data_IF_471801335409
#
_entry.id   IF_471801335409
#
_cell.length_a   1.000
_cell.length_b   1.000
_cell.length_c   1.000
_cell.angle_alpha   90.00
_cell.angle_beta   90.00
_cell.angle_gamma   90.00
#
_symmetry.space_group_name_H-M   'P 1'
#
loop_
_entity.id
_entity.type
_entity.pdbx_description
1 polymer ?
#
# COMPACT_ATOMS: atom_id res chain seq x y z
N UNK A 1 -17.97 -18.82 -9.16
CA UNK A 1 -17.43 -18.28 -7.85
C UNK A 1 -17.45 -16.30 -8.03
N UNK A 2 -18.23 -15.65 -7.31
CA UNK A 2 -18.64 -14.24 -7.19
C UNK A 2 -17.87 -13.67 -6.41
N UNK A 3 -16.65 -13.07 -6.84
CA UNK A 3 -15.51 -12.68 -5.58
C UNK A 3 -15.92 -11.08 -5.15
N UNK A 4 -15.95 -10.99 -3.88
CA UNK A 4 -15.82 -9.38 -3.92
C UNK A 4 -14.27 -9.12 -3.74
N UNK A 5 -13.95 -8.14 -5.23
CA UNK A 5 -12.70 -7.81 -5.33
C UNK A 5 -12.86 -6.44 -6.35
N UNK A 6 -11.90 -5.56 -5.54
CA UNK A 6 -10.97 -4.43 -6.38
C UNK A 6 -9.82 -5.17 -6.85
N UNK A 7 -9.27 -4.77 -7.96
CA UNK A 7 -7.43 -4.56 -8.24
C UNK A 7 -7.32 -3.68 -9.46
N UNK A 8 -6.35 -3.35 -9.09
CA UNK A 8 -5.52 -2.13 -10.05
C UNK A 8 -5.07 -3.10 -11.30
N UNK A 9 -4.57 -2.64 -11.86
CA UNK A 9 -3.92 -3.25 -14.21
C UNK A 9 -3.10 -2.15 -13.79
N UNK A 10 -2.14 -2.65 -14.88
CA UNK A 10 -1.16 -1.42 -15.70
C UNK A 10 -1.97 -0.93 -16.15
N UNK A 11 -1.58 0.03 -16.46
CA UNK A 11 -2.16 1.43 -17.01
C UNK A 11 -3.10 2.43 -16.16
N UNK A 12 -3.54 2.46 -14.94
CA UNK A 12 -4.10 3.77 -13.78
C UNK A 12 -5.70 2.33 -14.37
N UNK A 13 -5.98 1.40 -14.54
CA UNK A 13 -7.17 0.97 -14.51
C UNK A 13 -7.23 -0.11 -13.41
N UNK A 14 -8.46 0.55 -13.03
CA UNK A 14 -8.98 -0.19 -11.54
C UNK A 14 -10.11 -0.88 -12.08
N UNK A 15 -10.64 -2.19 -11.57
CA UNK A 15 -11.54 -2.96 -11.86
C UNK A 15 -12.00 -3.15 -10.54
N UNK A 16 -13.57 -3.00 -10.41
CA UNK A 16 -14.16 -3.51 -9.23
C UNK A 16 -14.99 -4.55 -9.62
N UNK A 17 -15.85 -5.25 -8.80
CA UNK A 17 -16.34 -6.42 -8.99
C UNK A 17 -17.88 -5.93 -8.69
N UNK A 18 -18.50 -6.17 -9.17
CA UNK A 18 -20.54 -5.80 -9.05
C UNK A 18 -21.09 -6.29 -7.60
N UNK A 19 -20.28 -7.63 -7.27
CA UNK A 19 -20.95 -7.68 -5.72
C UNK A 19 -20.44 -6.70 -4.69
N UNK A 20 -19.27 -6.43 -4.74
CA UNK A 20 -17.87 -5.61 -4.18
C UNK A 20 -18.85 -3.93 -3.50
N UNK A 21 -19.38 -3.71 -5.17
CA UNK A 21 -20.76 -2.61 -5.07
C UNK A 21 -21.71 -2.42 -4.34
N UNK A 22 -22.44 -3.72 -4.73
CA UNK A 22 -23.56 -4.54 -4.21
C UNK A 22 -23.75 -4.26 -2.14
N UNK A 23 -22.63 -4.32 -1.79
CA UNK A 23 -22.12 -4.61 -0.46
C UNK A 23 -21.83 -3.40 0.38
N UNK A 24 -21.34 -2.64 -0.59
CA UNK A 24 -20.45 -0.94 0.43
C UNK A 24 -21.54 0.29 0.25
N UNK A 25 -22.01 0.33 1.17
CA UNK A 25 -23.41 0.96 1.92
C UNK A 25 -23.47 2.18 1.44
N UNK A 26 -22.50 3.26 0.66
CA UNK A 26 -22.33 4.36 0.62
C UNK A 26 -21.17 4.76 -0.78
N UNK A 27 -21.54 5.87 -1.43
CA UNK A 27 -19.94 6.29 -2.08
C UNK A 27 -19.07 6.58 -1.72
N UNK A 28 -19.07 7.20 -0.40
CA UNK A 28 -17.83 7.12 0.07
C UNK A 28 -16.92 6.01 0.39
N UNK A 29 -17.57 5.21 1.01
CA UNK A 29 -17.01 3.66 0.92
C UNK A 29 -16.66 3.24 -0.44
N UNK A 30 -17.44 3.15 -1.58
CA UNK A 30 -17.08 3.17 -2.52
C UNK A 30 -15.73 3.58 -3.25
N UNK A 31 -15.79 5.28 -2.79
CA UNK A 31 -14.78 5.56 -3.36
C UNK A 31 -13.12 5.90 -2.52
N UNK A 32 -13.21 5.00 -1.32
CA UNK A 32 -12.63 4.97 -0.39
C UNK A 32 -11.62 3.41 -1.20
N UNK A 33 -12.35 2.51 -1.77
CA UNK A 33 -11.77 0.94 -2.48
C UNK A 33 -10.98 1.95 -3.62
N UNK A 34 -11.50 2.22 -4.52
CA UNK A 34 -11.23 3.22 -5.78
C UNK A 34 -9.65 4.20 -4.92
N UNK A 35 -9.64 5.04 -4.18
CA UNK A 35 -8.70 5.45 -4.18
C UNK A 35 -7.54 4.66 -3.58
N UNK A 36 -7.92 3.62 -2.74
CA UNK A 36 -7.27 2.77 -1.78
C UNK A 36 -6.08 1.73 -3.42
N UNK A 37 -6.78 1.54 -3.97
CA UNK A 37 -6.18 0.91 -5.49
C UNK A 37 -5.27 1.72 -6.13
N UNK A 38 -5.66 3.29 -6.18
CA UNK A 38 -4.86 4.13 -6.91
C UNK A 38 -4.03 4.75 -6.26
N UNK A 39 -3.64 4.47 -4.73
CA UNK A 39 -2.74 5.13 -3.89
C UNK A 39 -2.12 3.44 -4.69
N UNK A 40 -1.82 2.50 -4.46
CA UNK A 40 -1.05 1.41 -5.09
C UNK A 40 -0.33 1.95 -6.10
N UNK A 41 -0.68 3.04 -7.45
CA UNK A 41 -0.04 2.93 -8.43
C UNK A 41 0.62 4.59 -7.80
N UNK A 42 -0.12 5.51 -7.15
CA UNK A 42 0.37 6.42 -6.97
C UNK A 42 1.99 6.34 -5.90
N UNK A 43 1.83 5.67 -5.28
CA UNK A 43 2.98 5.20 -4.33
C UNK A 43 4.03 4.46 -5.13
N UNK A 44 3.57 3.86 -5.76
CA UNK A 44 4.48 2.75 -6.95
C UNK A 44 4.69 1.73 -5.93
N UNK A 45 3.67 1.26 -5.21
CA UNK A 45 3.59 -0.22 -4.69
C UNK A 45 3.39 -1.23 -5.96
N UNK A 46 2.98 -1.07 -7.26
CA UNK A 46 2.54 -1.59 -8.41
C UNK A 46 3.63 -0.91 -9.57
N UNK A 47 4.59 -2.37 -9.83
CA UNK A 47 5.65 -2.01 -11.22
C UNK A 47 4.74 -1.60 -12.32
N UNK A 48 5.32 -0.69 -12.80
CA UNK A 48 4.70 -0.45 -14.54
C UNK A 48 5.40 -1.74 -15.32
N UNK A 49 4.35 -2.01 -15.50
CA UNK A 49 4.70 -3.32 -16.65
C UNK A 49 4.04 -3.16 -18.07
N UNK A 50 4.97 -3.01 -19.08
CA UNK A 50 5.16 -2.66 -20.97
C UNK A 50 4.40 -4.04 -20.83
N UNK A 51 3.11 -3.44 -21.30
CA UNK A 51 2.12 -5.18 -21.97
C UNK A 51 2.26 -5.28 -22.97
N UNK A 52 3.23 -4.54 -23.96
CA UNK A 52 3.47 -4.59 -25.58
C UNK A 52 4.48 -5.80 -25.51
N UNK A 53 4.95 -6.49 -24.41
CA UNK A 53 6.06 -7.32 -24.58
C UNK A 53 5.42 -8.67 -24.78
N UNK A 54 4.40 -8.71 -24.81
CA UNK A 54 3.22 -10.05 -25.29
C UNK A 54 2.97 -11.28 -24.26
N UNK A 55 2.18 -11.84 -24.54
CA UNK A 55 1.43 -12.75 -23.70
C UNK A 55 2.19 -13.45 -22.34
N UNK A 56 3.46 -13.95 -22.84
CA UNK A 56 4.85 -14.02 -21.51
C UNK A 56 5.33 -13.24 -20.14
N UNK A 57 4.53 -11.92 -20.86
CA UNK A 57 4.68 -10.87 -20.04
C UNK A 57 3.68 -10.38 -19.23
N UNK A 58 2.35 -10.47 -19.59
CA UNK A 58 1.04 -10.68 -18.99
C UNK A 58 1.13 -11.89 -17.85
N UNK A 59 1.19 -12.98 -18.00
CA UNK A 59 1.19 -13.97 -16.84
C UNK A 59 1.88 -14.06 -15.91
N UNK A 60 3.39 -13.47 -16.50
CA UNK A 60 4.62 -13.27 -15.38
C UNK A 60 4.34 -12.69 -14.43
N UNK A 61 3.82 -10.83 -15.20
CA UNK A 61 3.06 -9.61 -14.19
C UNK A 61 1.35 -10.32 -13.66
N UNK A 62 1.09 -10.97 -14.06
CA UNK A 62 -0.20 -11.63 -13.27
C UNK A 62 0.35 -11.92 -11.75
N UNK A 63 1.22 -13.01 -12.26
CA UNK A 63 2.56 -13.98 -10.76
C UNK A 63 2.93 -13.23 -10.24
N UNK A 64 3.75 -11.96 -11.02
CA UNK A 64 4.22 -10.68 -9.88
C UNK A 64 3.45 -10.14 -9.07
N UNK A 65 2.28 -9.77 -10.02
CA UNK A 65 0.96 -9.12 -9.27
C UNK A 65 0.81 -10.09 -8.17
N UNK A 66 0.38 -10.78 -8.38
CA UNK A 66 0.24 -11.91 -7.17
C UNK A 66 1.20 -12.28 -5.90
N UNK A 67 2.77 -12.09 -6.33
CA UNK A 67 3.74 -12.47 -5.33
C UNK A 67 4.33 -11.03 -4.48
N UNK A 68 3.97 -9.88 -5.10
CA UNK A 68 4.34 -8.64 -4.95
C UNK A 68 3.26 -7.62 -3.74
N UNK A 69 2.08 -8.75 -3.68
CA UNK A 69 0.85 -8.43 -3.18
C UNK A 69 1.56 -7.85 -1.40
N UNK A 70 1.59 -6.44 -1.33
CA UNK A 70 0.78 -6.10 -0.09
C UNK A 70 2.10 -6.56 0.96
N UNK A 71 3.16 -5.78 1.00
CA UNK A 71 4.15 -5.59 2.51
C UNK A 71 2.78 -4.79 3.27
N UNK A 72 2.47 -4.87 4.84
CA UNK A 72 2.29 -3.95 5.99
C UNK A 72 2.22 -2.90 5.40
N UNK A 73 3.61 -2.03 5.34
CA UNK A 73 3.62 -1.03 4.83
C UNK A 73 2.93 -0.53 3.63
N UNK A 74 2.56 -1.28 2.45
CA UNK A 74 2.16 -0.68 1.50
C UNK A 74 0.87 -0.59 1.66
N UNK A 75 0.12 -1.29 2.16
CA UNK A 75 -1.12 -1.37 2.84
C UNK A 75 -1.29 -0.42 3.43
N UNK A 76 -1.08 -0.07 4.71
CA UNK A 76 -0.60 1.50 5.55
C UNK A 76 -0.93 2.47 4.63
N UNK A 77 0.53 2.83 3.95
CA UNK A 77 0.89 3.97 3.41
C UNK A 77 -0.30 4.20 2.31
N UNK A 78 -1.08 3.29 1.91
CA UNK A 78 -2.08 2.95 0.64
C UNK A 78 -3.33 3.50 1.42
N UNK A 79 -3.69 3.04 2.34
CA UNK A 79 -4.83 3.56 3.47
C UNK A 79 -4.98 5.07 3.85
N UNK A 80 -3.62 5.47 4.14
CA UNK A 80 -3.37 6.65 4.61
C UNK A 80 -3.56 7.78 3.67
N UNK A 81 -2.93 7.95 1.92
CA UNK A 81 -3.07 8.20 0.76
C UNK A 81 -4.48 8.21 0.96
N UNK A 82 -5.42 6.97 0.17
CA UNK A 82 -6.77 6.85 0.67
C UNK A 82 -7.92 7.90 1.31
N UNK A 83 -7.54 8.03 2.69
CA UNK A 83 -8.43 9.01 3.51
C UNK A 83 -8.07 10.01 3.02
N UNK A 84 -6.75 10.27 2.74
CA UNK A 84 -6.40 12.13 2.27
C UNK A 84 -7.03 12.39 1.14
N UNK A 85 -7.31 11.27 0.34
CA UNK A 85 -7.90 11.76 -1.32
C UNK A 85 -9.48 11.93 -1.20
N UNK A 86 -9.64 10.88 -0.48
CA UNK A 86 -11.20 10.74 0.05
C UNK A 86 -12.22 12.38 0.77
N UNK A 87 -11.28 12.55 1.76
CA UNK A 87 -11.44 13.74 2.49
C UNK A 87 -10.97 15.08 1.19
N UNK A 88 -9.69 15.05 0.60
CA UNK A 88 -9.56 16.20 -0.28
C UNK A 88 -10.67 16.46 -1.67
N UNK A 89 -11.48 15.08 -1.71
CA UNK A 89 -12.67 15.08 -2.84
C UNK A 89 -14.07 15.50 -1.87
N UNK A 90 -13.98 15.74 -0.74
CA UNK A 90 -15.59 16.64 0.15
C UNK A 90 -15.94 14.85 0.54
N UNK A 91 -15.32 13.90 0.43
CA UNK A 91 -16.14 12.51 1.15
C UNK A 91 -16.22 12.72 2.81
N UNK A 92 -16.86 12.40 3.61
CA UNK A 92 -16.57 12.44 5.33
C UNK A 92 -15.92 10.95 5.20
N UNK A 93 -14.73 11.36 6.47
CA UNK A 93 -13.65 10.12 6.54
C UNK A 93 -14.36 9.22 7.51
N UNK A 94 -15.62 8.95 8.05
CA UNK A 94 -16.00 8.13 8.97
C UNK A 94 -16.58 7.26 7.78
N UNK A 95 -17.64 7.69 7.03
CA UNK A 95 -18.39 7.42 5.90
C UNK A 95 -17.10 5.98 4.85
N UNK A 96 -16.33 6.85 4.10
CA UNK A 96 -14.86 5.81 3.84
C UNK A 96 -14.34 5.04 4.80
N UNK A 97 -14.33 5.18 6.10
CA UNK A 97 -13.71 4.50 6.81
C UNK A 97 -14.54 3.21 6.54
N UNK A 98 -15.83 2.83 6.79
CA UNK A 98 -17.00 2.18 6.79
C UNK A 98 -16.31 0.71 5.59
N UNK A 99 -15.97 1.44 4.28
CA UNK A 99 -15.34 -0.19 3.36
C UNK A 99 -14.41 -0.72 4.04
N UNK A 100 -13.45 -0.43 4.80
CA UNK A 100 -12.88 -1.33 5.98
C UNK A 100 -13.81 -2.20 6.52
N UNK A 101 -13.70 -1.23 7.42
CA UNK A 101 -15.63 -2.18 8.41
C UNK A 101 -16.06 -3.51 7.32
N UNK A 102 -16.79 -3.03 6.39
CA UNK A 102 -17.43 -3.67 5.32
C UNK A 102 -16.48 -5.05 4.75
N UNK A 103 -15.22 -4.88 4.40
CA UNK A 103 -14.30 -5.81 4.29
C UNK A 103 -13.86 -6.75 5.53
N UNK A 104 -14.05 -5.81 6.16
CA UNK A 104 -13.61 -7.19 7.65
C UNK A 104 -14.54 -8.30 7.53
N UNK A 105 -15.90 -7.44 7.71
CA UNK A 105 -17.57 -8.73 7.98
C UNK A 105 -17.37 -9.56 6.73
N UNK A 106 -16.51 -9.21 5.54
CA UNK A 106 -16.66 -10.06 4.26
C UNK A 106 -16.00 -11.03 4.70
N UNK A 107 -14.38 -10.72 4.67
CA UNK A 107 -13.56 -11.30 5.14
C UNK A 107 -13.91 -12.65 6.29
N UNK A 108 -14.67 -12.33 7.32
CA UNK A 108 -15.21 -12.75 8.47
C UNK A 108 -15.76 -14.08 7.96
N UNK A 109 -16.82 -13.55 7.18
CA UNK A 109 -17.78 -14.38 6.83
C UNK A 109 -17.51 -15.48 5.70
N UNK A 110 -16.31 -15.31 5.05
CA UNK A 110 -15.95 -16.56 3.82
C UNK A 110 -15.06 -16.78 5.00
N UNK A 111 -14.88 -17.14 6.07
CA UNK A 111 -13.40 -18.05 7.09
C UNK A 111 -12.53 -17.77 6.81
N UNK A 112 -11.84 -16.35 6.33
CA UNK A 112 -10.35 -15.50 6.15
C UNK A 112 -10.40 -15.18 7.20
N UNK A 113 -10.13 -15.66 8.48
CA UNK A 113 -10.06 -15.12 9.92
C UNK A 113 -8.58 -14.65 10.27
N UNK A 114 -7.92 -15.13 9.47
CA UNK A 114 -6.47 -14.44 9.49
C UNK A 114 -6.55 -13.05 9.09
N UNK A 115 -7.09 -12.55 7.72
CA UNK A 115 -7.54 -11.28 7.70
C UNK A 115 -8.11 -10.22 8.97
N UNK A 116 -8.07 -10.46 10.13
CA UNK A 116 -8.85 -9.96 11.32
C UNK A 116 -8.59 -10.16 11.96
N UNK A 117 -7.66 -11.12 12.70
CA UNK A 117 -7.40 -11.53 14.19
C UNK A 117 -5.60 -10.80 14.41
N UNK A 118 -5.31 -10.27 15.19
CA UNK A 118 -4.29 -9.71 15.28
C UNK A 118 -3.39 -10.29 16.83
N UNK A 119 -3.26 -11.40 16.60
CA UNK A 119 -2.72 -12.40 17.16
C UNK A 119 -0.95 -12.83 16.79
N UNK A 120 -0.52 -13.46 17.07
CA UNK A 120 0.62 -13.65 17.01
C UNK A 120 1.29 -14.42 15.77
N UNK A 121 -0.11 -15.60 15.86
CA UNK A 121 0.15 -17.26 14.62
C UNK A 121 -0.54 -16.65 13.61
N UNK A 122 -1.23 -15.50 13.78
CA UNK A 122 -2.13 -14.66 12.89
C UNK A 122 -0.94 -13.80 12.03
N UNK A 123 0.14 -13.00 12.77
CA UNK A 123 0.90 -12.32 12.10
C UNK A 123 1.58 -13.00 11.44
N UNK A 124 2.14 -14.44 11.74
CA UNK A 124 2.67 -15.76 11.13
C UNK A 124 2.30 -16.27 9.75
N UNK A 125 1.14 -16.37 10.00
CA UNK A 125 0.19 -16.89 9.19
C UNK A 125 -0.15 -15.46 7.57
N UNK A 126 -0.65 -14.42 7.86
CA UNK A 126 -0.58 -13.11 7.00
C UNK A 126 0.28 -12.68 6.42
N UNK A 127 0.64 -13.27 5.38
CA UNK A 127 1.87 -13.11 4.53
C UNK A 127 2.20 -11.85 3.70
N UNK A 128 0.98 -10.96 3.87
CA UNK A 128 0.75 -9.97 2.45
C UNK A 128 -0.45 -9.18 3.31
N UNK A 129 -0.80 -9.01 4.61
CA UNK A 129 -2.02 -7.80 4.80
C UNK A 129 -2.17 -7.87 6.82
N UNK A 130 -1.61 -6.13 6.83
CA UNK A 130 -1.67 -6.25 7.95
C UNK A 130 -3.78 -6.37 8.47
N UNK A 131 -3.44 -7.15 9.96
CA UNK A 131 -4.96 -7.14 10.24
C UNK A 131 -6.02 -6.15 10.04
N UNK A 132 -7.02 -6.12 9.76
CA UNK A 132 -8.20 -5.42 9.16
C UNK A 132 -8.25 -3.83 10.08
N UNK A 133 -8.65 -4.35 11.36
CA UNK A 133 -8.66 -3.56 12.78
C UNK A 133 -7.67 -3.02 12.80
N UNK A 134 -6.60 -3.21 13.17
CA UNK A 134 -4.72 -2.52 12.93
C UNK A 134 -5.02 -1.22 11.90
N UNK A 135 -5.22 -1.56 10.77
CA UNK A 135 -5.89 -0.68 9.67
C UNK A 135 -6.24 0.49 9.87
N UNK A 136 -7.66 0.02 10.53
CA UNK A 136 -8.52 0.96 10.86
C UNK A 136 -8.34 2.02 12.15
N UNK A 137 -7.98 1.62 13.42
CA UNK A 137 -7.11 2.29 13.89
C UNK A 137 -6.16 3.27 13.43
N UNK A 138 -5.58 2.68 12.65
CA UNK A 138 -4.23 3.47 11.90
C UNK A 138 -4.88 4.33 11.33
N UNK A 139 -6.11 4.32 10.29
CA UNK A 139 -6.76 5.38 9.53
C UNK A 139 -7.41 6.61 10.38
N UNK A 140 -7.79 5.99 11.65
CA UNK A 140 -9.00 7.09 12.22
C UNK A 140 -7.26 7.60 13.13
N UNK A 141 -6.42 7.47 13.41
CA UNK A 141 -5.52 8.10 13.94
C UNK A 141 -4.86 9.08 12.76
N UNK A 142 -4.81 8.82 11.77
CA UNK A 142 -4.55 9.68 10.64
C UNK A 142 -5.44 10.53 10.49
N UNK A 143 -6.52 10.30 10.79
CA UNK A 143 -7.49 11.01 10.46
C UNK A 143 -7.59 12.56 11.08
N UNK A 144 -7.53 11.98 12.40
CA UNK A 144 -7.34 13.02 13.66
C UNK A 144 -6.18 13.66 13.61
N UNK A 145 -5.17 13.51 12.95
CA UNK A 145 -3.72 14.07 12.78
C UNK A 145 -4.23 14.96 11.94
N UNK A 146 -4.70 14.63 10.84
CA UNK A 146 -5.30 15.72 9.16
C UNK A 146 -5.64 17.18 9.85
N UNK A 147 -6.84 17.11 11.06
CA UNK A 147 -6.97 18.20 11.39
C UNK A 147 -5.85 19.29 12.16
N UNK A 148 -4.64 18.66 12.40
CA UNK A 148 -3.59 19.49 12.83
C UNK A 148 -2.33 19.78 11.63
N UNK A 149 -2.70 19.26 10.54
CA UNK A 149 -2.02 19.97 9.24
C UNK A 149 -0.99 18.50 8.97
N UNK A 150 -0.87 17.34 9.67
CA UNK A 150 0.04 16.36 9.14
C UNK A 150 -1.08 15.71 8.20
N UNK A 151 0.06 15.68 7.07
CA UNK A 151 -0.24 14.49 6.09
C UNK A 151 0.29 13.44 5.69
N UNK A 152 0.53 12.20 4.93
CA UNK A 152 1.33 11.14 4.29
C UNK A 152 2.19 11.92 3.20
N UNK A 153 1.73 13.13 2.68
CA UNK A 153 2.65 13.36 1.57
C UNK A 153 4.09 14.10 2.03
N UNK A 154 3.66 14.69 3.78
CA UNK A 154 4.74 15.16 4.47
C UNK A 154 5.59 14.72 4.72
N UNK A 155 5.18 12.93 5.49
CA UNK A 155 6.02 12.04 5.77
C UNK A 155 6.83 11.53 5.18
N UNK A 156 6.08 11.28 3.96
CA UNK A 156 6.51 10.35 2.75
C UNK A 156 7.83 11.49 1.74
N UNK A 157 7.69 12.74 2.49
CA UNK A 157 9.02 13.49 2.01
C UNK A 157 9.99 13.66 2.79
N UNK A 158 9.18 13.49 3.91
CA UNK A 158 11.12 12.97 4.86
C UNK A 158 11.31 11.94 4.80
N UNK A 159 10.24 11.18 4.76
CA UNK A 159 11.70 9.65 4.13
C UNK A 159 12.41 9.54 2.93
N UNK A 160 11.83 10.16 2.40
CA UNK A 160 12.50 10.17 0.88
C UNK A 160 13.81 10.87 0.89
N UNK A 161 13.98 11.98 1.65
CA UNK A 161 15.17 13.17 2.14
C UNK A 161 16.04 12.27 3.12
N UNK A 162 15.77 11.18 4.59
CA UNK A 162 16.02 10.22 4.76
C UNK A 162 17.15 9.27 4.08
N UNK A 163 16.07 8.69 3.50
CA UNK A 163 16.91 7.60 2.11
C UNK A 163 18.06 7.99 1.06
N UNK A 164 17.82 9.34 1.00
CA UNK A 164 18.72 10.28 -0.12
C UNK A 164 19.68 10.69 0.95
N UNK A 165 19.79 10.94 2.21
CA UNK A 165 20.54 11.15 2.97
C UNK A 165 21.86 9.71 3.48
N UNK A 166 21.03 8.79 3.87
CA UNK A 166 21.77 7.63 4.45
C UNK A 166 23.02 6.79 3.09
N UNK A 167 22.21 7.34 2.05
CA UNK A 167 22.35 6.75 0.76
C UNK A 167 23.63 7.51 0.09
N UNK A 168 23.69 8.62 0.45
CA UNK A 168 25.09 9.44 0.20
C UNK A 168 25.93 9.01 1.15
N UNK A 169 25.64 8.78 2.25
CA UNK A 169 26.97 8.53 3.42
C UNK A 169 27.44 7.27 3.43
N UNK A 170 26.30 6.31 2.42
CA UNK A 170 27.33 4.98 2.38
C UNK A 170 28.22 4.85 0.95
N UNK A 171 28.10 5.58 -0.09
CA UNK A 171 28.68 6.09 -1.20
C UNK A 171 29.94 6.90 -0.96
N UNK A 172 29.77 7.88 0.17
CA UNK A 172 31.21 8.67 0.49
C UNK A 172 32.16 7.77 1.29
N UNK A 173 31.51 6.57 2.17
CA UNK A 173 32.40 5.55 3.13
C UNK A 173 32.61 4.21 1.87
N UNK A 174 31.82 4.01 0.92
CA UNK A 174 32.42 3.49 -0.30
C UNK A 174 33.86 3.81 -0.27
N UNK A 175 33.67 5.18 -1.31
CA UNK A 175 34.90 5.90 -1.78
C UNK A 175 35.78 6.33 -0.80
N UNK A 176 35.94 6.44 0.33
CA UNK A 176 36.80 6.47 1.27
C UNK A 176 37.58 5.07 1.30
N UNK A 177 37.03 3.79 1.75
CA UNK A 177 37.49 2.77 1.63
C UNK A 177 38.37 2.30 0.27
N UNK A 178 37.64 2.68 -0.90
CA UNK A 178 38.26 2.56 -2.06
C UNK A 178 39.79 3.07 -2.23
N UNK A 179 39.84 4.17 -1.70
CA UNK A 179 41.09 5.59 -1.91
C UNK A 179 41.79 4.69 -0.64
N UNK A 180 41.23 4.28 0.50
CA UNK A 180 42.43 3.99 1.23
C UNK A 180 42.85 2.74 0.45
N UNK A 181 42.03 1.55 0.47
CA UNK A 181 42.41 0.26 -0.95
C UNK A 181 43.64 1.03 -2.05
N UNK A 182 43.47 2.18 -2.73
CA UNK A 182 44.59 2.69 -3.75
C UNK A 182 46.10 3.04 -2.72
N UNK A 183 45.91 3.56 -2.32
CA UNK A 183 47.09 3.93 -1.25
C UNK A 183 47.78 2.48 -0.40
N UNK A 184 46.99 2.33 0.14
CA UNK A 184 47.73 0.89 0.33
C UNK A 184 48.47 0.01 -0.20
N UNK A 185 47.67 0.46 -1.91
CA UNK A 185 48.65 -0.99 -2.66
C UNK A 185 49.52 -0.16 -3.22
N UNK A 186 49.84 0.99 -2.96
CA UNK A 186 50.95 1.51 -4.00
C UNK A 186 52.03 1.96 -2.60
N UNK A 187 51.96 1.68 -1.18
CA UNK A 187 53.30 1.50 -0.23
C UNK A 187 54.01 0.56 -0.97
N UNK A 188 55.37 0.44 -0.93
CA UNK A 188 56.25 -0.15 -1.56
C UNK A 188 56.63 -1.64 -0.33
#
# INVERSE_FOLDING_TARGET
MEDYTAFTAPGDTIYLSRRLLEVLPSDAAVAFVIAHERAHHALGHVPNFDLSLGARSVRLGLTILGRWVHSTRHERDADLFAIEQCVAAGYDAAESIVALECLEKIALDYGHVDAVVNDAEARARARSHPPLRGRIEEVKRHVAAMGHGHCLENELRVRRLARRRRAAIAAASAVSALALLLVLRRAP
#
